data_IF_332730817492
#
_entry.id   IF_332730817492
#
_cell.length_a   1.000
_cell.length_b   1.000
_cell.length_c   1.000
_cell.angle_alpha   90.00
_cell.angle_beta   90.00
_cell.angle_gamma   90.00
#
_symmetry.space_group_name_H-M   'P 1'
#
loop_
_entity.id
_entity.type
_entity.pdbx_description
1 polymer ?
#
# COMPACT_ATOMS: atom_id res chain seq x y z
N UNK A 1 36.84 6.78 -16.57
CA UNK A 1 36.01 7.17 -15.11
C UNK A 1 34.98 7.76 -15.33
N UNK A 2 33.88 7.40 -14.79
CA UNK A 2 32.88 7.85 -14.94
C UNK A 2 32.15 7.41 -13.39
N UNK A 3 31.85 7.83 -12.45
CA UNK A 3 31.37 7.67 -11.22
C UNK A 3 29.86 8.72 -10.73
N UNK A 4 28.50 8.64 -10.80
CA UNK A 4 27.58 8.90 -10.22
C UNK A 4 27.39 7.81 -9.80
N UNK A 5 27.03 7.68 -8.91
CA UNK A 5 26.61 8.34 -7.61
C UNK A 5 25.28 8.07 -6.57
N UNK A 6 25.48 7.09 -5.47
CA UNK A 6 24.01 6.83 -5.26
C UNK A 6 23.49 5.41 -5.77
N UNK A 7 24.68 4.49 -4.84
CA UNK A 7 23.72 2.78 -4.97
C UNK A 7 22.03 2.80 -4.77
N UNK A 8 21.45 2.47 -5.45
CA UNK A 8 20.11 2.36 -5.27
C UNK A 8 19.88 1.25 -4.34
N UNK A 9 19.50 1.52 -3.25
CA UNK A 9 18.83 0.70 -2.28
C UNK A 9 18.09 -0.03 -2.63
N UNK A 10 18.43 -0.82 -3.59
CA UNK A 10 17.55 -1.96 -4.34
C UNK A 10 16.48 -2.52 -3.28
N UNK A 11 15.56 -1.60 -3.45
CA UNK A 11 14.33 -2.83 -2.64
C UNK A 11 13.93 -3.83 -3.70
N UNK A 12 14.42 -4.80 -3.19
CA UNK A 12 13.65 -5.79 -3.95
C UNK A 12 11.96 -6.49 -4.12
N UNK A 13 11.49 -5.89 -4.74
CA UNK A 13 9.96 -5.77 -4.75
C UNK A 13 9.49 -7.01 -5.68
N UNK A 14 9.10 -8.23 -5.21
CA UNK A 14 9.14 -9.52 -5.82
C UNK A 14 7.26 -9.65 -6.33
N UNK A 15 7.01 -9.25 -7.53
CA UNK A 15 5.44 -9.66 -7.84
C UNK A 15 5.24 -11.12 -8.89
N UNK A 16 4.29 -11.86 -8.87
CA UNK A 16 4.37 -12.95 -9.42
C UNK A 16 2.40 -13.13 -9.24
N UNK A 17 2.06 -14.21 -9.96
CA UNK A 17 0.95 -14.87 -10.01
C UNK A 17 0.97 -16.58 -9.71
N UNK A 18 0.18 -17.08 -9.22
CA UNK A 18 -0.40 -18.47 -9.49
C UNK A 18 -1.67 -18.56 -9.57
N UNK A 19 -2.04 -19.89 -10.42
CA UNK A 19 -3.57 -20.37 -10.81
C UNK A 19 -3.30 -22.13 -10.79
N UNK A 20 -4.18 -22.82 -9.93
CA UNK A 20 -4.22 -23.84 -10.42
C UNK A 20 -6.19 -24.50 -10.08
N UNK A 21 -6.23 -25.53 -10.33
CA UNK A 21 -7.52 -26.12 -10.37
C UNK A 21 -7.74 -26.67 -9.05
N UNK A 22 -8.85 -26.60 -8.45
CA UNK A 22 -9.52 -26.45 -7.18
C UNK A 22 -9.97 -28.06 -7.05
N UNK A 23 -9.93 -29.11 -6.07
CA UNK A 23 -10.57 -30.55 -6.27
C UNK A 23 -12.11 -30.43 -6.88
N UNK A 24 -12.82 -29.47 -6.72
CA UNK A 24 -14.00 -29.23 -6.96
C UNK A 24 -14.16 -28.28 -8.42
N UNK A 25 -13.28 -28.14 -9.24
CA UNK A 25 -13.50 -27.55 -10.64
C UNK A 25 -13.37 -25.86 -10.77
N UNK A 26 -13.08 -25.74 -9.96
CA UNK A 26 -12.51 -23.74 -9.75
C UNK A 26 -11.59 -23.64 -9.88
N UNK A 27 -11.18 -22.46 -11.13
CA UNK A 27 -9.79 -22.00 -11.17
C UNK A 27 -9.61 -20.87 -10.13
N UNK A 28 -9.32 -21.62 -8.84
CA UNK A 28 -8.09 -20.40 -7.87
C UNK A 28 -6.88 -19.73 -8.70
N UNK A 29 -6.78 -18.41 -8.41
CA UNK A 29 -6.28 -17.51 -8.97
C UNK A 29 -5.49 -16.63 -7.33
N UNK A 30 -4.23 -16.79 -7.20
CA UNK A 30 -3.63 -15.52 -6.56
C UNK A 30 -2.41 -14.88 -7.18
N UNK A 31 -2.26 -13.62 -6.80
CA UNK A 31 -1.18 -12.75 -6.92
C UNK A 31 -0.47 -12.28 -5.47
N UNK A 32 0.67 -11.74 -5.81
CA UNK A 32 1.45 -11.73 -5.01
C UNK A 32 2.58 -10.29 -4.63
N UNK A 33 2.85 -9.88 -4.00
CA UNK A 33 3.99 -8.43 -3.78
C UNK A 33 4.83 -8.68 -2.54
N UNK A 34 5.94 -9.16 -3.02
CA UNK A 34 6.82 -9.09 -1.51
C UNK A 34 8.01 -8.05 -1.61
N UNK A 35 7.77 -7.74 -0.50
CA UNK A 35 8.44 -6.04 -0.37
C UNK A 35 9.28 -6.25 1.04
N UNK A 36 9.52 -4.89 1.44
CA UNK A 36 10.17 -4.66 2.89
C UNK A 36 9.13 -4.78 4.18
N UNK A 37 7.74 -5.18 3.54
CA UNK A 37 7.04 -4.99 4.34
C UNK A 37 6.44 -6.13 4.83
N UNK A 38 6.81 -7.18 3.92
CA UNK A 38 6.46 -8.61 4.06
C UNK A 38 5.68 -8.73 2.45
N UNK A 39 4.97 -10.14 2.84
CA UNK A 39 4.30 -10.99 1.72
C UNK A 39 3.07 -10.34 1.70
N UNK A 40 2.70 -9.63 0.53
CA UNK A 40 0.85 -9.39 0.44
C UNK A 40 -0.08 -10.22 -0.89
N UNK A 41 0.03 -11.27 -0.29
CA UNK A 41 -1.32 -12.04 -1.13
C UNK A 41 -2.29 -10.88 -1.55
N UNK A 42 -2.52 -11.34 -2.99
CA UNK A 42 -3.93 -10.70 -3.19
C UNK A 42 -5.18 -12.33 -3.69
N UNK A 43 -6.17 -12.42 -3.76
CA UNK A 43 -6.87 -13.27 -4.55
C UNK A 43 -8.25 -13.36 -3.49
N UNK A 44 -9.39 -13.82 -4.34
CA UNK A 44 -11.09 -14.04 -3.86
C UNK A 44 -11.02 -14.59 -2.61
N UNK A 45 -10.41 -15.99 -2.71
CA UNK A 45 -10.23 -16.84 -1.98
C UNK A 45 -9.84 -16.75 -0.58
N UNK A 46 -8.68 -15.53 -0.29
CA UNK A 46 -8.05 -14.94 1.27
C UNK A 46 -9.66 -14.28 1.94
N UNK A 47 -9.15 -14.30 3.23
CA UNK A 47 -9.63 -13.39 3.78
C UNK A 47 -10.17 -11.69 3.42
N UNK A 48 -10.87 -11.25 3.40
CA UNK A 48 -11.08 -9.84 3.36
C UNK A 48 -11.00 -9.38 4.29
N UNK A 49 -10.33 -8.34 5.02
CA UNK A 49 -9.93 -7.06 5.56
C UNK A 49 -11.45 -6.56 6.24
N UNK A 50 -12.32 -6.58 7.55
CA UNK A 50 -12.98 -6.13 7.95
C UNK A 50 -12.91 -4.14 7.05
N UNK A 51 -14.12 -4.22 6.67
CA UNK A 51 -14.60 -2.79 6.27
C UNK A 51 -14.69 -1.85 7.38
N UNK A 52 -13.86 -0.48 7.53
CA UNK A 52 -13.76 0.24 8.30
C UNK A 52 -15.25 0.75 8.75
N UNK A 53 -15.14 1.27 9.98
CA UNK A 53 -16.25 1.42 11.00
C UNK A 53 -16.26 3.08 10.33
N UNK A 54 -17.85 3.41 10.64
CA UNK A 54 -18.18 5.08 10.50
C UNK A 54 -17.13 5.85 10.98
N UNK A 55 -16.63 5.82 12.25
CA UNK A 55 -16.06 6.45 13.26
C UNK A 55 -14.61 6.31 12.54
N UNK A 56 -13.61 5.24 12.37
CA UNK A 56 -12.17 5.59 11.53
C UNK A 56 -12.75 6.27 9.94
N UNK A 57 -13.67 5.82 9.25
CA UNK A 57 -13.85 6.56 7.74
C UNK A 57 -13.92 8.35 8.57
N UNK A 58 -14.76 8.70 9.14
CA UNK A 58 -14.88 10.30 9.63
C UNK A 58 -13.47 10.75 10.07
N UNK A 59 -12.87 9.94 11.10
CA UNK A 59 -11.68 10.43 11.49
C UNK A 59 -10.44 10.74 10.39
N UNK A 60 -10.45 9.81 9.23
CA UNK A 60 -9.44 9.73 8.63
C UNK A 60 -9.55 10.65 7.52
N UNK A 61 -11.29 11.17 7.47
CA UNK A 61 -11.30 12.77 6.52
C UNK A 61 -11.23 13.86 7.23
N UNK A 62 -11.42 14.01 8.61
CA UNK A 62 -11.21 14.93 9.04
C UNK A 62 -9.59 15.09 9.51
N UNK A 63 -8.72 14.03 9.46
CA UNK A 63 -7.63 14.75 9.47
C UNK A 63 -7.05 14.87 8.25
N UNK A 64 -7.22 14.20 6.98
CA UNK A 64 -6.90 14.86 5.97
C UNK A 64 -7.53 16.04 5.12
N UNK A 65 -8.35 16.91 5.60
CA UNK A 65 -8.93 18.12 6.05
C UNK A 65 -7.92 18.72 6.59
N UNK A 66 -7.95 18.43 7.67
CA UNK A 66 -6.93 19.59 8.73
C UNK A 66 -5.44 19.66 8.29
N UNK A 67 -4.93 18.27 7.51
CA UNK A 67 -3.96 18.54 6.86
C UNK A 67 -3.56 19.82 5.66
N UNK A 68 -4.47 19.21 4.58
CA UNK A 68 -4.86 19.78 3.33
C UNK A 68 -4.94 22.02 3.94
N UNK A 69 -5.67 21.72 5.18
CA UNK A 69 -5.38 23.04 5.43
C UNK A 69 -4.24 23.64 6.17
N UNK A 70 -3.54 23.31 6.84
CA UNK A 70 -2.06 23.21 7.17
C UNK A 70 -1.58 23.16 6.14
N UNK A 71 -1.03 22.20 4.85
CA UNK A 71 -0.17 22.28 4.00
C UNK A 71 -0.58 23.72 3.30
N UNK A 72 -1.50 24.21 3.13
CA UNK A 72 -2.10 25.62 2.69
C UNK A 72 -1.78 26.79 3.41
N UNK A 73 -1.68 26.34 4.49
CA UNK A 73 -0.95 28.12 5.32
C UNK A 73 0.86 27.64 5.33
N UNK A 74 0.76 26.80 5.13
CA UNK A 74 2.69 26.62 4.96
C UNK A 74 3.19 25.60 4.42
N UNK A 75 3.30 26.15 3.27
CA UNK A 75 3.57 24.97 1.46
C UNK A 75 5.00 24.17 2.10
N UNK A 76 5.94 24.58 3.20
CA UNK A 76 7.08 23.89 3.75
C UNK A 76 6.67 22.75 4.57
N UNK A 77 5.39 22.68 5.24
CA UNK A 77 5.34 21.52 6.16
C UNK A 77 4.59 20.51 5.23
N UNK A 78 4.25 20.51 3.70
CA UNK A 78 3.80 19.17 3.23
C UNK A 78 4.93 18.15 2.87
N UNK A 79 6.52 19.14 3.03
CA UNK A 79 7.38 18.23 2.15
C UNK A 79 8.18 17.28 3.62
N UNK A 80 7.86 17.16 5.03
CA UNK A 80 8.91 16.85 5.60
C UNK A 80 7.68 16.32 6.93
N UNK A 81 6.69 15.23 6.58
CA UNK A 81 6.10 14.34 7.66
C UNK A 81 5.49 13.06 6.27
N UNK A 82 6.33 12.23 6.74
CA UNK A 82 5.96 10.94 5.34
C UNK A 82 4.61 10.48 5.84
N UNK A 83 3.41 10.61 5.57
CA UNK A 83 2.46 10.32 5.86
C UNK A 83 1.79 9.66 4.14
N UNK A 84 2.28 8.15 4.94
CA UNK A 84 2.33 7.07 3.81
C UNK A 84 0.67 6.95 3.60
N UNK A 85 -0.28 7.12 2.89
CA UNK A 85 -1.61 7.09 2.27
C UNK A 85 -2.34 6.02 2.86
N UNK A 86 -3.29 5.70 3.49
CA UNK A 86 -4.16 4.60 3.97
C UNK A 86 -4.68 4.06 2.86
N UNK A 87 -4.41 4.22 1.16
CA UNK A 87 -5.02 3.96 0.03
C UNK A 87 -4.58 2.57 -0.33
N UNK A 88 -2.91 2.31 0.52
CA UNK A 88 -1.85 1.32 0.31
C UNK A 88 -2.08 0.28 1.17
N UNK A 89 -3.29 0.01 1.64
CA UNK A 89 -4.06 -1.76 2.33
C UNK A 89 -5.09 -1.74 1.02
#
# INVERSE_FOLDING_TARGET
MNSNGNSDEHMITKKGSYSYLSPEGQTISMEYVADETGFHPKGDHLPVAPENTLEVVQAIREFEAAYELAAKANPESAQNNGYISPSNY
#
